data_IF_255264397897
#
_entry.id   IF_255264397897
#
_cell.length_a   1.000
_cell.length_b   1.000
_cell.length_c   1.000
_cell.angle_alpha   90.00
_cell.angle_beta   90.00
_cell.angle_gamma   90.00
#
_symmetry.space_group_name_H-M   'P 1'
#
loop_
_entity.id
_entity.type
_entity.pdbx_description
1 polymer ?
#
# COMPACT_ATOMS: atom_id res chain seq x y z
N UNK A 1 -10.01 79.77 -35.44
CA UNK A 1 -10.76 78.68 -35.14
C UNK A 1 -11.41 78.39 -36.41
N UNK A 2 -10.95 77.52 -36.91
CA UNK A 2 -11.91 75.93 -37.52
C UNK A 2 -10.77 75.63 -38.88
N UNK A 3 -10.40 74.35 -38.32
CA UNK A 3 -9.95 73.17 -38.76
C UNK A 3 -10.41 72.38 -39.86
N UNK A 4 -9.53 72.26 -41.30
CA UNK A 4 -9.53 70.77 -41.80
C UNK A 4 -10.43 69.85 -41.99
N UNK A 5 -10.40 69.70 -43.46
CA UNK A 5 -9.88 68.26 -44.38
C UNK A 5 -10.17 67.06 -43.64
N UNK A 6 -10.96 65.53 -44.04
CA UNK A 6 -10.88 65.41 -45.69
C UNK A 6 -10.87 64.09 -45.45
N UNK A 7 -11.92 63.45 -46.50
CA UNK A 7 -12.18 62.05 -46.91
C UNK A 7 -13.03 61.70 -47.80
N UNK A 8 -12.72 61.36 -49.41
CA UNK A 8 -12.64 59.87 -49.83
C UNK A 8 -11.69 59.58 -51.14
N UNK A 9 -11.07 58.37 -50.96
CA UNK A 9 -10.69 57.57 -52.11
C UNK A 9 -10.39 55.90 -51.99
N UNK A 10 -10.97 55.09 -52.57
CA UNK A 10 -10.62 54.00 -52.33
C UNK A 10 -10.02 53.50 -52.36
N UNK A 11 -9.42 52.81 -51.66
CA UNK A 11 -8.62 51.52 -51.49
C UNK A 11 -9.15 50.01 -51.65
N UNK A 12 -8.45 49.24 -52.32
CA UNK A 12 -8.68 47.81 -52.59
C UNK A 12 -8.05 46.96 -51.78
N UNK A 13 -9.40 46.04 -51.50
CA UNK A 13 -8.74 45.03 -50.38
C UNK A 13 -8.03 43.72 -51.13
N UNK A 14 -7.02 43.96 -50.52
CA UNK A 14 -5.87 42.63 -50.23
C UNK A 14 -6.10 42.13 -49.37
N UNK A 15 -6.14 40.77 -49.72
CA UNK A 15 -6.39 39.53 -48.76
C UNK A 15 -5.44 39.45 -48.35
N UNK A 16 -4.60 39.81 -46.83
CA UNK A 16 -3.47 38.72 -45.96
C UNK A 16 -3.62 37.61 -46.54
N UNK A 17 -2.30 37.17 -46.88
CA UNK A 17 -1.72 36.05 -47.28
C UNK A 17 -2.08 34.90 -45.54
N UNK A 18 -3.21 33.97 -45.76
CA UNK A 18 -2.84 32.99 -44.69
C UNK A 18 -1.64 32.14 -44.96
N UNK A 19 -1.25 32.05 -43.24
CA UNK A 19 -0.44 31.76 -43.13
C UNK A 19 -0.34 30.12 -43.12
N UNK A 20 0.82 29.43 -43.59
CA UNK A 20 0.66 27.30 -43.67
C UNK A 20 0.14 27.26 -42.14
N UNK A 21 -0.68 26.58 -42.01
CA UNK A 21 -1.14 25.89 -41.09
C UNK A 21 -0.46 24.88 -41.78
N UNK A 22 0.83 23.93 -41.04
CA UNK A 22 1.16 22.63 -41.53
C UNK A 22 -0.09 21.77 -41.37
N UNK A 23 -0.84 21.56 -41.81
CA UNK A 23 -1.57 20.05 -41.76
C UNK A 23 -0.92 18.73 -40.68
N UNK A 24 -1.06 19.23 -38.97
CA UNK A 24 -0.26 17.60 -39.07
C UNK A 24 -1.45 16.53 -38.37
N UNK A 25 -1.08 15.33 -39.16
CA UNK A 25 -1.93 14.37 -39.07
C UNK A 25 -2.21 14.06 -37.67
N UNK A 26 -3.23 13.20 -37.51
CA UNK A 26 -3.53 12.93 -35.88
C UNK A 26 -2.34 11.64 -35.36
N UNK A 27 -1.71 10.89 -36.49
CA UNK A 27 -0.61 10.24 -35.94
C UNK A 27 0.51 10.74 -35.68
N UNK A 28 0.75 12.03 -36.25
CA UNK A 28 2.38 13.02 -36.37
C UNK A 28 2.18 13.31 -35.22
N UNK A 29 0.63 14.22 -34.72
CA UNK A 29 0.24 14.85 -33.39
C UNK A 29 0.36 13.54 -32.13
N UNK A 30 -0.31 12.46 -32.67
CA UNK A 30 0.30 11.48 -31.66
C UNK A 30 1.24 10.76 -31.38
N UNK A 31 2.77 10.96 -32.30
CA UNK A 31 4.13 10.95 -32.14
C UNK A 31 4.28 12.06 -31.24
N UNK A 32 4.73 13.70 -31.73
CA UNK A 32 4.88 14.36 -30.70
C UNK A 32 4.68 14.61 -29.62
N UNK A 33 3.00 14.37 -29.19
CA UNK A 33 2.59 14.45 -27.60
C UNK A 33 3.28 12.94 -27.20
N UNK A 34 3.92 12.10 -27.75
CA UNK A 34 4.31 10.66 -26.96
C UNK A 34 5.92 11.50 -26.58
N UNK A 35 6.41 11.70 -27.85
CA UNK A 35 7.94 12.12 -27.64
C UNK A 35 8.11 13.82 -26.65
N UNK A 36 7.39 14.24 -26.58
CA UNK A 36 7.15 15.71 -25.89
C UNK A 36 6.88 15.02 -24.09
N UNK A 37 6.09 14.07 -24.02
CA UNK A 37 5.93 13.24 -22.98
C UNK A 37 6.99 12.71 -22.37
N UNK A 38 7.74 12.73 -23.05
CA UNK A 38 9.27 11.24 -22.80
C UNK A 38 10.01 12.35 -22.30
N UNK A 39 10.46 13.45 -23.08
CA UNK A 39 11.08 14.59 -22.05
C UNK A 39 11.02 15.82 -21.56
N UNK A 40 9.67 16.00 -21.66
CA UNK A 40 9.12 16.27 -20.45
C UNK A 40 9.50 16.58 -19.35
N UNK A 41 8.74 17.35 -18.82
CA UNK A 41 9.10 17.50 -16.80
C UNK A 41 8.43 16.45 -15.86
N UNK A 42 7.35 16.24 -16.06
CA UNK A 42 6.73 14.85 -15.27
C UNK A 42 7.16 13.70 -15.47
N UNK A 43 7.61 13.28 -17.06
CA UNK A 43 8.37 11.69 -17.27
C UNK A 43 9.92 11.89 -16.70
N UNK A 44 10.82 12.98 -17.35
CA UNK A 44 12.04 12.99 -17.63
C UNK A 44 12.55 13.34 -15.93
N UNK A 45 12.30 13.37 -14.65
CA UNK A 45 12.13 13.11 -13.64
C UNK A 45 12.09 12.61 -13.03
N UNK A 46 11.65 11.29 -13.61
CA UNK A 46 11.65 9.98 -12.57
C UNK A 46 11.99 8.49 -14.05
N UNK A 47 12.22 9.22 -14.83
CA UNK A 47 13.23 8.25 -15.92
C UNK A 47 14.19 7.85 -15.92
N UNK A 48 14.70 6.53 -15.18
CA UNK A 48 16.59 6.45 -14.55
C UNK A 48 16.68 6.47 -16.39
N UNK A 49 16.27 5.57 -16.54
CA UNK A 49 16.61 5.26 -18.12
C UNK A 49 17.27 6.34 -19.35
N UNK A 50 16.22 7.28 -19.62
CA UNK A 50 15.80 8.49 -19.95
C UNK A 50 17.16 9.31 -19.87
N UNK A 51 17.13 9.05 -18.21
CA UNK A 51 18.32 10.77 -17.60
C UNK A 51 19.82 9.80 -18.23
N UNK A 52 20.10 8.67 -17.93
CA UNK A 52 21.21 8.17 -18.07
C UNK A 52 21.72 7.83 -19.38
N UNK A 53 20.86 7.66 -20.47
CA UNK A 53 21.47 8.27 -22.07
C UNK A 53 21.36 9.24 -22.31
N UNK A 54 20.98 10.12 -21.77
CA UNK A 54 20.84 12.14 -21.81
C UNK A 54 22.40 12.11 -21.24
N UNK A 55 22.93 12.13 -20.57
CA UNK A 55 23.79 11.96 -19.97
C UNK A 55 24.96 11.42 -20.49
N UNK A 56 25.01 10.30 -21.42
CA UNK A 56 26.17 10.02 -21.97
C UNK A 56 26.39 10.44 -23.08
N UNK A 57 25.58 11.42 -23.63
CA UNK A 57 26.13 12.00 -24.99
C UNK A 57 25.29 13.35 -24.78
N UNK A 58 25.72 14.16 -23.99
CA UNK A 58 25.14 15.82 -23.98
C UNK A 58 23.89 16.16 -24.61
N UNK A 59 23.13 15.55 -23.60
CA UNK A 59 21.56 15.49 -23.84
C UNK A 59 20.84 14.84 -25.15
N UNK A 60 22.38 14.24 -26.43
CA UNK A 60 21.18 13.74 -26.99
C UNK A 60 20.86 12.24 -26.78
N UNK A 61 20.47 11.67 -27.49
CA UNK A 61 19.36 10.37 -27.35
C UNK A 61 19.26 9.56 -29.21
N UNK A 62 19.86 8.81 -29.33
CA UNK A 62 19.65 8.17 -30.65
C UNK A 62 18.25 7.46 -30.24
N UNK A 63 16.98 7.57 -32.52
CA UNK A 63 16.16 6.87 -32.56
C UNK A 63 16.20 5.96 -32.41
N UNK A 64 17.30 5.18 -32.10
CA UNK A 64 17.21 3.01 -31.97
C UNK A 64 16.47 3.28 -30.75
N UNK A 65 17.61 4.69 -29.80
CA UNK A 65 16.78 4.04 -28.49
C UNK A 65 15.70 4.34 -28.08
N UNK A 66 15.45 5.43 -29.10
CA UNK A 66 13.59 5.45 -28.96
C UNK A 66 13.00 5.00 -29.12
N UNK A 67 13.55 3.83 -30.54
CA UNK A 67 12.16 3.09 -30.88
C UNK A 67 12.39 1.48 -29.93
N UNK A 68 13.43 1.73 -28.89
CA UNK A 68 13.06 0.49 -28.26
C UNK A 68 11.58 0.70 -27.21
N UNK A 69 11.47 2.32 -26.72
CA UNK A 69 10.12 2.20 -26.18
C UNK A 69 8.92 1.96 -26.92
N UNK A 70 8.27 1.17 -25.79
CA UNK A 70 6.91 0.63 -26.26
C UNK A 70 5.79 0.98 -27.14
N UNK A 71 5.76 2.60 -26.83
CA UNK A 71 4.43 3.55 -26.86
C UNK A 71 4.76 4.15 -28.31
N UNK A 72 6.16 4.67 -28.24
CA UNK A 72 6.87 4.95 -30.15
C UNK A 72 6.71 4.01 -30.72
N UNK A 73 6.97 3.18 -30.73
CA UNK A 73 7.37 2.08 -31.34
C UNK A 73 5.89 1.51 -31.90
N UNK A 74 5.15 1.29 -31.04
CA UNK A 74 3.48 1.15 -31.68
C UNK A 74 2.78 2.29 -32.59
N UNK A 75 3.19 3.23 -32.67
CA UNK A 75 2.64 4.68 -33.40
C UNK A 75 3.74 4.98 -34.62
N UNK A 76 5.14 4.33 -34.84
CA UNK A 76 6.11 4.29 -35.51
C UNK A 76 7.07 3.61 -35.57
N UNK A 77 7.66 3.26 -36.13
CA UNK A 77 8.81 2.77 -36.59
C UNK A 77 10.05 2.82 -37.15
N UNK A 78 9.46 4.26 -38.73
CA UNK A 78 10.43 4.57 -39.27
C UNK A 78 10.69 6.03 -38.88
N UNK A 79 11.91 5.82 -38.64
CA UNK A 79 13.27 7.29 -38.22
C UNK A 79 13.04 8.35 -38.63
N UNK A 80 12.24 8.32 -39.94
CA UNK A 80 12.18 9.81 -40.91
C UNK A 80 10.50 10.14 -40.33
N UNK A 81 9.78 9.15 -40.33
CA UNK A 81 8.47 9.97 -39.86
C UNK A 81 8.45 10.43 -38.64
N UNK A 82 8.94 10.27 -37.55
CA UNK A 82 9.20 10.71 -36.19
C UNK A 82 9.73 11.51 -35.81
N UNK A 83 10.98 12.28 -37.41
CA UNK A 83 11.95 13.40 -37.24
C UNK A 83 10.70 14.23 -37.84
N UNK A 84 10.22 14.26 -38.92
CA UNK A 84 9.35 15.04 -39.85
C UNK A 84 8.33 15.38 -39.21
N UNK A 85 7.36 14.39 -37.84
CA UNK A 85 6.74 14.80 -36.98
C UNK A 85 7.10 16.05 -36.17
N UNK A 86 7.97 15.39 -35.59
CA UNK A 86 9.02 16.53 -34.33
C UNK A 86 9.11 18.03 -34.94
N UNK A 87 9.89 18.46 -36.41
CA UNK A 87 10.04 19.49 -36.66
C UNK A 87 8.57 20.37 -37.14
N UNK A 88 7.40 19.64 -37.14
CA UNK A 88 6.30 20.24 -36.91
C UNK A 88 5.61 20.71 -35.54
N UNK A 89 6.22 20.23 -34.79
CA UNK A 89 5.56 20.98 -33.18
C UNK A 89 6.10 22.29 -33.04
N UNK A 90 4.87 23.26 -32.44
CA UNK A 90 4.57 24.28 -31.71
C UNK A 90 5.43 24.28 -30.35
N UNK A 91 6.03 23.36 -29.85
CA UNK A 91 6.21 23.65 -28.60
C UNK A 91 7.58 23.86 -28.49
N UNK A 92 8.34 23.10 -29.39
CA UNK A 92 9.97 24.00 -29.16
C UNK A 92 10.86 22.86 -28.28
N UNK A 93 9.96 22.04 -27.61
CA UNK A 93 10.65 20.97 -26.47
C UNK A 93 11.73 20.27 -26.64
N UNK A 94 11.80 19.75 -27.87
CA UNK A 94 12.76 18.87 -28.24
C UNK A 94 13.65 19.55 -29.74
N UNK A 95 14.83 19.36 -29.96
CA UNK A 95 15.60 19.36 -31.24
C UNK A 95 16.09 18.45 -31.60
N UNK A 96 16.14 18.19 -32.73
CA UNK A 96 16.61 17.36 -34.04
C UNK A 96 17.98 17.94 -33.96
N UNK A 97 18.92 16.36 -33.99
CA UNK A 97 20.51 16.94 -34.84
C UNK A 97 20.36 16.84 -36.28
N UNK A 98 21.50 17.67 -36.74
CA UNK A 98 21.88 17.91 -38.09
C UNK A 98 21.81 16.67 -38.68
N UNK A 99 22.43 15.31 -38.25
CA UNK A 99 22.29 14.15 -38.73
C UNK A 99 21.04 13.10 -39.00
N UNK A 100 20.03 14.28 -38.21
CA UNK A 100 18.53 13.75 -37.83
C UNK A 100 18.14 12.28 -37.43
N UNK A 101 19.33 11.49 -36.94
CA UNK A 101 19.21 10.49 -36.27
C UNK A 101 19.33 10.29 -34.53
N UNK A 102 19.31 11.89 -33.69
CA UNK A 102 19.72 11.98 -32.86
C UNK A 102 18.30 12.74 -32.42
N UNK A 103 17.77 12.95 -31.27
CA UNK A 103 16.97 13.79 -30.62
C UNK A 103 17.62 14.73 -28.83
N UNK A 104 17.13 15.53 -28.62
CA UNK A 104 17.26 16.11 -27.57
C UNK A 104 16.41 17.34 -26.80
N UNK A 105 16.23 17.44 -25.83
CA UNK A 105 15.48 18.21 -24.67
C UNK A 105 16.27 19.62 -24.97
N UNK A 106 15.65 20.69 -25.63
CA UNK A 106 16.11 22.17 -25.80
C UNK A 106 16.89 22.54 -24.13
N UNK A 107 17.77 22.72 -24.59
CA UNK A 107 19.00 23.11 -23.30
C UNK A 107 18.30 24.32 -22.69
N UNK A 108 17.85 25.21 -22.92
CA UNK A 108 16.86 26.76 -22.91
C UNK A 108 15.47 26.27 -21.78
N UNK A 109 15.56 24.99 -22.07
CA UNK A 109 14.69 24.75 -21.07
C UNK A 109 14.70 23.49 -19.80
N UNK A 110 15.08 23.99 -19.25
CA UNK A 110 16.30 23.07 -18.07
C UNK A 110 15.00 21.94 -16.87
N UNK A 111 14.83 20.81 -16.73
CA UNK A 111 14.23 20.44 -15.91
C UNK A 111 14.24 21.27 -14.36
N UNK A 112 12.66 21.12 -14.16
CA UNK A 112 12.39 21.96 -12.78
C UNK A 112 12.99 20.88 -11.84
N UNK A 113 14.04 21.76 -11.00
CA UNK A 113 14.72 21.26 -9.35
C UNK A 113 12.64 20.67 -8.43
N UNK A 114 13.66 19.40 -8.50
CA UNK A 114 12.42 18.35 -7.35
C UNK A 114 12.70 18.81 -6.05
N UNK A 115 12.13 20.55 -5.71
CA UNK A 115 11.74 20.71 -4.62
C UNK A 115 10.57 20.19 -3.96
N UNK A 116 10.57 20.77 -2.58
CA UNK A 116 9.31 20.90 -2.19
C UNK A 116 8.05 21.69 -2.29
N UNK A 117 8.49 22.60 -3.35
CA UNK A 117 7.30 23.73 -3.65
C UNK A 117 6.64 23.09 -5.09
N UNK A 118 8.05 23.02 -5.68
CA UNK A 118 7.35 22.67 -7.66
C UNK A 118 6.64 21.18 -6.84
N UNK A 119 6.92 20.29 -6.48
CA UNK A 119 6.25 19.32 -5.85
C UNK A 119 4.66 19.48 -5.37
N UNK A 120 4.69 20.53 -4.47
CA UNK A 120 3.23 21.10 -4.26
C UNK A 120 2.36 22.08 -5.19
N UNK A 121 3.54 22.42 -6.34
CA UNK A 121 2.55 22.98 -7.27
C UNK A 121 2.02 21.75 -8.22
N UNK A 122 2.55 21.10 -8.91
CA UNK A 122 2.02 20.15 -9.30
C UNK A 122 0.81 19.53 -8.31
N UNK A 123 0.61 19.24 -7.40
CA UNK A 123 -0.49 18.66 -6.51
C UNK A 123 -1.79 19.67 -6.56
N UNK A 124 -1.29 21.02 -6.37
CA UNK A 124 -2.39 21.85 -7.24
C UNK A 124 -3.20 22.05 -8.31
N UNK A 125 -2.23 21.43 -9.47
CA UNK A 125 -2.87 21.06 -10.95
C UNK A 125 -3.01 20.03 -11.30
N UNK A 126 -3.08 19.11 -10.31
CA UNK A 126 -3.45 17.62 -10.46
C UNK A 126 -4.64 16.98 -9.85
N UNK A 127 -5.71 16.20 -10.64
CA UNK A 127 -6.80 15.80 -10.45
C UNK A 127 -6.99 14.49 -10.03
N UNK A 128 -7.46 14.40 -9.05
CA UNK A 128 -7.83 13.04 -9.03
C UNK A 128 -9.17 12.01 -9.58
N UNK A 129 -9.25 11.31 -11.08
CA UNK A 129 -10.45 10.57 -11.33
C UNK A 129 -11.03 9.53 -10.86
N UNK A 130 -11.76 9.01 -10.82
CA UNK A 130 -12.01 7.04 -10.12
C UNK A 130 -13.38 7.04 -11.68
N UNK A 131 -13.48 5.81 -11.58
CA UNK A 131 -14.83 5.41 -12.36
C UNK A 131 -14.39 4.51 -13.55
N UNK A 132 -13.28 4.79 -13.74
CA UNK A 132 -12.62 4.16 -15.22
C UNK A 132 -13.01 2.32 -14.31
N UNK A 133 -13.20 1.65 -15.76
CA UNK A 133 -13.81 0.05 -15.48
C UNK A 133 -12.59 -0.40 -15.54
N UNK A 134 -11.87 -1.18 -15.10
CA UNK A 134 -10.59 -1.73 -14.83
C UNK A 134 -10.90 -3.04 -15.34
N UNK A 135 -12.09 -3.94 -15.09
CA UNK A 135 -12.57 -5.25 -15.99
C UNK A 135 -12.65 -4.83 -16.81
N UNK A 136 -13.10 -4.07 -17.92
CA UNK A 136 -13.42 -3.81 -19.29
C UNK A 136 -12.01 -3.28 -19.82
N UNK A 137 -10.97 -3.56 -18.84
CA UNK A 137 -9.25 -3.21 -20.10
C UNK A 137 -8.65 -2.21 -20.34
N UNK A 138 -9.37 -1.14 -19.67
CA UNK A 138 -9.03 0.55 -19.89
C UNK A 138 -7.38 0.50 -19.80
N UNK A 139 -7.24 0.94 -21.32
CA UNK A 139 -5.49 0.89 -21.39
C UNK A 139 -5.28 2.53 -21.25
N UNK A 140 -3.71 3.27 -21.70
CA UNK A 140 -3.19 4.00 -21.50
C UNK A 140 -3.76 5.02 -22.55
N UNK A 141 -4.09 4.40 -23.86
CA UNK A 141 -4.50 5.04 -24.97
C UNK A 141 -6.19 5.76 -24.38
N UNK A 142 -6.44 4.36 -24.43
CA UNK A 142 -7.92 5.27 -24.24
C UNK A 142 -8.12 5.78 -22.96
N UNK A 143 -7.33 6.47 -22.26
CA UNK A 143 -7.36 7.54 -21.35
C UNK A 143 -6.51 8.64 -22.30
N UNK A 144 -5.77 8.44 -22.68
CA UNK A 144 -5.23 9.62 -23.82
C UNK A 144 -6.23 10.20 -24.59
N UNK A 145 -7.07 9.02 -25.20
CA UNK A 145 -7.87 9.64 -26.21
C UNK A 145 -9.53 10.27 -25.24
N UNK A 146 -9.37 10.17 -24.08
CA UNK A 146 -10.94 10.43 -23.54
C UNK A 146 -10.29 11.85 -22.79
N UNK A 147 -8.87 11.77 -22.61
CA UNK A 147 -8.28 13.48 -21.90
C UNK A 147 -8.15 13.84 -23.02
N UNK A 148 -7.83 13.73 -24.13
CA UNK A 148 -7.75 15.05 -25.53
C UNK A 148 -8.15 16.26 -25.82
N UNK A 149 -9.67 15.89 -25.54
CA UNK A 149 -10.78 17.05 -25.56
C UNK A 149 -10.33 17.85 -24.67
N UNK A 150 -9.66 17.78 -23.33
CA UNK A 150 -9.54 18.63 -22.07
C UNK A 150 -8.10 19.31 -22.70
N UNK A 151 -8.00 20.24 -22.50
CA UNK A 151 -6.32 20.82 -23.18
C UNK A 151 -5.82 20.64 -21.98
N UNK A 152 -4.05 21.36 -22.56
CA UNK A 152 -2.89 21.19 -21.69
C UNK A 152 -2.84 20.14 -20.68
N UNK A 153 -3.72 18.96 -20.66
CA UNK A 153 -2.96 17.58 -19.75
C UNK A 153 -1.58 17.52 -19.90
N UNK A 154 -0.72 17.30 -18.98
CA UNK A 154 1.25 17.47 -19.28
C UNK A 154 0.97 15.42 -19.18
N UNK A 155 0.43 14.93 -18.16
CA UNK A 155 0.44 13.70 -17.42
C UNK A 155 -0.93 12.64 -17.00
N UNK A 156 -0.94 11.81 -17.32
CA UNK A 156 -1.56 10.35 -16.71
C UNK A 156 -1.07 9.80 -16.10
N UNK A 157 -1.39 9.21 -14.52
CA UNK A 157 -1.03 8.36 -14.01
C UNK A 157 -1.70 7.51 -13.48
N UNK A 158 -1.74 6.40 -14.69
CA UNK A 158 -2.89 5.27 -14.03
C UNK A 158 -2.50 4.78 -12.38
N UNK A 159 -3.18 4.71 -11.39
CA UNK A 159 -3.00 4.08 -9.96
C UNK A 159 -3.06 2.58 -10.36
N UNK A 160 -2.20 1.44 -10.05
CA UNK A 160 -2.17 0.27 -9.92
C UNK A 160 -1.97 -0.16 -8.50
N UNK A 161 -2.80 -1.16 -8.23
CA UNK A 161 -2.20 -2.32 -7.19
C UNK A 161 -1.64 -3.53 -7.83
N UNK A 162 -0.55 -3.86 -6.84
CA UNK A 162 0.50 -5.31 -6.79
C UNK A 162 -0.96 -6.51 -6.10
N UNK A 163 -1.30 -7.19 -7.05
CA UNK A 163 -2.05 -8.26 -6.74
C UNK A 163 -1.43 -9.68 -6.78
N UNK A 164 -1.01 -10.28 -5.37
CA UNK A 164 -0.34 -10.94 -4.34
C UNK A 164 -0.90 -11.81 -4.97
N UNK A 165 -1.91 -12.60 -5.51
CA UNK A 165 -2.21 -14.10 -6.59
C UNK A 165 -1.50 -14.36 -7.63
N UNK A 166 -1.83 -13.07 -8.29
CA UNK A 166 -1.40 -13.28 -9.50
C UNK A 166 -0.18 -12.77 -9.92
N UNK A 167 0.84 -12.05 -9.38
CA UNK A 167 2.10 -11.05 -9.06
C UNK A 167 1.70 -9.98 -10.08
N UNK A 168 0.63 -9.52 -10.30
CA UNK A 168 0.38 -8.49 -11.67
C UNK A 168 0.30 -7.34 -11.00
N UNK A 169 0.62 -6.67 -11.83
CA UNK A 169 -0.08 -4.79 -11.61
C UNK A 169 -1.41 -4.83 -12.51
N UNK A 170 -2.43 -4.87 -11.37
CA UNK A 170 -3.75 -4.26 -11.94
C UNK A 170 -4.27 -2.86 -11.49
N UNK A 171 -4.99 -2.62 -12.63
CA UNK A 171 -5.59 -0.86 -12.48
C UNK A 171 -6.28 -1.32 -11.17
N UNK A 172 -6.37 0.18 -10.32
CA UNK A 172 -7.55 0.44 -9.58
C UNK A 172 -8.71 0.97 -9.65
N UNK A 173 -9.05 1.49 -11.34
CA UNK A 173 -10.02 2.22 -12.43
C UNK A 173 -9.94 3.98 -11.74
N UNK A 174 -8.46 4.10 -11.07
CA UNK A 174 -8.45 5.38 -11.05
C UNK A 174 -7.36 6.12 -11.37
N UNK A 175 -6.74 7.42 -12.08
CA UNK A 175 -6.20 7.95 -12.55
C UNK A 175 -5.62 9.32 -11.57
N UNK A 176 -4.66 9.90 -11.60
CA UNK A 176 -3.74 11.29 -11.71
C UNK A 176 -4.01 12.09 -12.77
N UNK A 177 -4.37 12.94 -12.98
CA UNK A 177 -4.27 13.89 -13.99
C UNK A 177 -3.89 15.50 -13.94
N UNK A 178 -2.37 15.50 -14.30
CA UNK A 178 -1.82 16.47 -13.61
C UNK A 178 -1.90 17.99 -15.26
N UNK A 179 -2.82 19.01 -15.14
CA UNK A 179 -3.22 19.73 -16.25
C UNK A 179 -1.87 20.84 -16.03
N UNK A 180 -1.00 21.98 -17.07
CA UNK A 180 -0.22 22.53 -17.36
C UNK A 180 -0.53 23.68 -16.50
N UNK A 181 -1.95 24.21 -15.95
CA UNK A 181 -2.19 25.07 -15.35
C UNK A 181 -2.85 25.01 -14.72
N UNK A 182 -3.23 25.46 -12.93
CA UNK A 182 -4.70 25.63 -12.63
C UNK A 182 -5.49 25.66 -13.07
N UNK A 183 -5.92 26.82 -13.65
CA UNK A 183 -7.12 27.63 -14.51
C UNK A 183 -7.70 26.30 -15.37
N UNK A 184 -6.91 25.19 -15.66
CA UNK A 184 -7.82 24.18 -16.69
C UNK A 184 -7.68 22.92 -15.47
N UNK A 185 -7.14 22.88 -14.76
CA UNK A 185 -7.71 21.51 -13.51
C UNK A 185 -8.69 22.49 -13.17
N UNK A 186 -8.84 23.52 -12.82
CA UNK A 186 -10.37 23.86 -12.25
C UNK A 186 -11.79 23.77 -13.38
N UNK A 187 -11.15 24.36 -14.34
CA UNK A 187 -12.69 24.35 -15.12
C UNK A 187 -12.88 22.99 -15.76
N UNK A 188 -11.89 21.67 -15.69
CA UNK A 188 -11.81 20.56 -15.80
C UNK A 188 -13.02 19.91 -14.33
N UNK A 189 -12.56 20.25 -13.10
CA UNK A 189 -13.25 19.95 -12.20
C UNK A 189 -14.75 21.02 -12.01
N UNK A 190 -15.18 21.64 -12.56
CA UNK A 190 -15.97 22.77 -13.00
C UNK A 190 -17.34 21.86 -13.75
N UNK A 191 -17.24 20.67 -14.50
CA UNK A 191 -17.91 20.25 -15.69
C UNK A 191 -18.86 19.08 -15.00
N UNK A 192 -20.23 19.34 -14.89
CA UNK A 192 -20.90 19.21 -14.06
C UNK A 192 -20.88 17.42 -14.20
N UNK A 193 -21.06 16.78 -15.48
CA UNK A 193 -21.26 15.59 -15.98
C UNK A 193 -20.17 15.13 -16.73
N UNK A 194 -19.23 14.23 -15.88
CA UNK A 194 -18.08 13.57 -16.45
C UNK A 194 -18.47 12.15 -16.49
N UNK A 195 -18.84 11.36 -17.86
CA UNK A 195 -19.48 9.91 -17.94
C UNK A 195 -18.15 9.32 -19.07
N UNK A 196 -17.66 8.02 -18.37
CA UNK A 196 -17.04 6.96 -19.16
C UNK A 196 -17.42 5.84 -19.14
N UNK A 197 -17.90 5.05 -20.63
CA UNK A 197 -18.56 4.12 -20.67
C UNK A 197 -19.73 3.86 -20.17
N UNK A 198 -20.96 5.26 -19.79
CA UNK A 198 -22.06 4.58 -19.10
C UNK A 198 -21.46 4.86 -17.11
N UNK A 199 -20.67 4.95 -17.17
CA UNK A 199 -20.12 5.22 -15.87
C UNK A 199 -20.02 6.73 -15.26
N UNK A 200 -20.41 7.20 -14.60
CA UNK A 200 -20.03 8.59 -13.96
C UNK A 200 -18.59 8.60 -12.96
N UNK A 201 -17.52 9.47 -13.51
CA UNK A 201 -16.94 9.32 -13.08
C UNK A 201 -16.76 10.63 -11.76
N UNK A 202 -15.81 9.64 -10.41
CA UNK A 202 -15.57 10.81 -9.27
C UNK A 202 -14.70 11.83 -9.52
N UNK A 203 -14.59 13.06 -9.40
CA UNK A 203 -13.50 14.28 -9.59
C UNK A 203 -13.46 14.57 -8.17
N UNK A 204 -11.61 14.78 -7.94
CA UNK A 204 -11.58 15.57 -6.90
C UNK A 204 -10.13 15.96 -6.99
N UNK A 205 -9.73 17.25 -6.53
CA UNK A 205 -8.47 17.83 -6.13
C UNK A 205 -7.48 16.62 -5.37
N UNK A 206 -6.12 16.43 -5.80
CA UNK A 206 -5.51 15.08 -5.47
C UNK A 206 -5.09 15.46 -4.41
N UNK A 207 -4.97 17.10 -3.52
CA UNK A 207 -4.59 17.32 -1.92
C UNK A 207 -5.73 16.39 -1.35
N UNK A 208 -7.27 16.94 -2.06
CA UNK A 208 -8.27 16.49 -0.93
C UNK A 208 -8.39 15.28 -0.90
N UNK A 209 -8.07 14.38 -1.95
CA UNK A 209 -8.07 12.69 -2.05
C UNK A 209 -6.66 12.40 -0.81
N UNK A 210 -5.71 13.22 -0.96
CA UNK A 210 -4.72 12.86 0.36
C UNK A 210 -5.06 12.82 1.60
N UNK A 211 -5.99 14.27 2.04
CA UNK A 211 -6.10 14.89 3.32
C UNK A 211 -7.20 13.56 3.60
N UNK A 212 -8.11 13.15 3.06
CA UNK A 212 -9.70 11.76 3.28
C UNK A 212 -8.51 10.47 3.21
N UNK A 213 -7.61 10.13 2.52
CA UNK A 213 -7.13 9.14 2.48
C UNK A 213 -5.80 8.70 3.80
N UNK A 214 -5.60 10.02 4.27
CA UNK A 214 -4.71 9.83 5.63
C UNK A 214 -5.53 10.15 6.75
N UNK A 215 -6.94 10.79 6.78
CA UNK A 215 -7.59 10.31 7.64
C UNK A 215 -7.83 8.80 8.01
N UNK A 216 -8.71 8.09 6.64
CA UNK A 216 -8.72 6.75 6.79
C UNK A 216 -7.58 5.74 6.93
N UNK A 217 -6.81 6.05 6.97
CA UNK A 217 -5.57 5.20 7.27
C UNK A 217 -5.16 5.64 8.47
N UNK A 218 -5.81 7.04 9.36
CA UNK A 218 -5.64 7.20 11.19
C UNK A 218 -6.63 6.34 11.69
N UNK A 219 -8.23 6.44 10.78
CA UNK A 219 -8.96 5.75 11.62
C UNK A 219 -8.94 4.13 11.89
N UNK A 220 -8.01 3.31 10.18
CA UNK A 220 -7.92 2.17 10.24
C UNK A 220 -6.85 1.57 11.41
N UNK A 221 -5.81 2.87 11.44
CA UNK A 221 -4.93 2.17 12.47
C UNK A 221 -5.04 2.48 13.79
N UNK A 222 -6.26 3.18 14.68
CA UNK A 222 -6.68 3.22 15.54
C UNK A 222 -7.72 2.10 15.88
N UNK A 223 -8.35 1.77 15.38
CA UNK A 223 -9.13 0.60 14.95
C UNK A 223 -8.13 -0.81 15.14
N UNK A 224 -7.18 -1.15 14.51
CA UNK A 224 -6.53 -2.08 14.65
C UNK A 224 -5.97 -2.20 15.75
N UNK A 225 -5.06 -1.11 16.80
CA UNK A 225 -4.57 -0.67 17.78
C UNK A 225 -5.62 -1.37 18.96
N UNK A 226 -6.95 -0.66 18.82
CA UNK A 226 -8.32 -0.90 19.63
C UNK A 226 -8.67 -2.34 19.93
N UNK A 227 -8.33 -2.95 18.72
CA UNK A 227 -8.49 -4.42 18.30
C UNK A 227 -7.08 -5.29 18.99
N UNK A 228 -6.31 -4.72 19.22
CA UNK A 228 -5.17 -5.36 19.82
C UNK A 228 -5.00 -5.25 21.61
N UNK A 229 -5.33 -4.14 22.13
CA UNK A 229 -5.73 -3.75 22.87
C UNK A 229 -6.59 -4.70 23.92
N UNK A 230 -7.72 -4.80 23.16
CA UNK A 230 -8.78 -5.41 23.75
C UNK A 230 -8.28 -7.18 24.15
N UNK A 231 -7.46 -7.25 22.75
CA UNK A 231 -6.84 -8.70 23.07
C UNK A 231 -6.39 -8.93 23.85
N UNK A 232 -4.89 -8.45 23.65
CA UNK A 232 -4.19 -8.25 25.18
C UNK A 232 -5.03 -8.22 26.41
N UNK A 233 -5.96 -7.18 26.79
CA UNK A 233 -6.78 -6.97 28.09
C UNK A 233 -7.74 -8.34 28.67
N UNK A 234 -8.03 -8.95 27.18
CA UNK A 234 -8.80 -10.08 27.35
C UNK A 234 -7.74 -11.43 27.32
N UNK A 235 -6.49 -11.09 27.32
CA UNK A 235 -5.77 -12.29 27.21
C UNK A 235 -5.32 -11.90 29.10
N UNK A 236 -5.18 -10.91 29.30
CA UNK A 236 -4.25 -10.58 31.09
C UNK A 236 -5.30 -11.12 31.97
N UNK A 237 -6.55 -10.50 31.75
CA UNK A 237 -8.15 -11.17 32.33
C UNK A 237 -7.99 -12.40 32.45
N UNK A 238 -8.15 -12.78 31.20
CA UNK A 238 -7.90 -14.84 31.08
C UNK A 238 -7.16 -15.45 31.83
N UNK A 239 -5.87 -14.97 32.50
CA UNK A 239 -4.66 -15.55 32.41
C UNK A 239 -4.74 -14.82 34.16
N UNK A 240 -5.56 -13.94 34.38
CA UNK A 240 -5.05 -13.52 36.22
C UNK A 240 -5.84 -14.67 36.93
N UNK A 241 -6.87 -15.18 36.40
CA UNK A 241 -7.33 -16.39 37.32
C UNK A 241 -6.35 -17.35 37.47
N UNK A 242 -5.26 -17.73 36.46
CA UNK A 242 -4.76 -18.59 36.74
C UNK A 242 -3.67 -18.57 37.66
N UNK A 243 -3.58 -19.62 38.92
CA UNK A 243 -2.23 -19.49 39.78
C UNK A 243 -0.94 -19.62 39.54
N UNK A 244 -0.16 -18.97 39.53
CA UNK A 244 1.29 -18.54 39.18
C UNK A 244 2.16 -19.52 40.13
N UNK A 245 3.55 -19.75 39.33
CA UNK A 245 4.21 -21.21 39.99
C UNK A 245 3.38 -22.56 40.43
N UNK A 246 2.31 -22.51 39.96
CA UNK A 246 1.71 -23.48 39.90
C UNK A 246 1.60 -24.98 38.72
N UNK A 247 2.62 -25.10 37.75
CA UNK A 247 2.94 -25.54 36.65
C UNK A 247 4.14 -25.78 36.30
N UNK A 248 4.52 -27.41 36.24
CA UNK A 248 5.41 -28.01 35.61
C UNK A 248 5.46 -29.27 34.60
N UNK A 249 6.67 -29.06 33.94
CA UNK A 249 6.38 -29.74 32.77
C UNK A 249 7.58 -31.24 33.20
N UNK A 250 6.95 -32.07 32.38
CA UNK A 250 7.54 -33.84 32.83
C UNK A 250 8.12 -34.28 31.70
N UNK A 251 8.86 -34.78 31.25
CA UNK A 251 9.93 -35.28 30.06
C UNK A 251 10.34 -36.45 30.18
N UNK A 252 10.35 -37.54 29.15
CA UNK A 252 10.46 -38.86 29.23
C UNK A 252 9.46 -39.39 29.86
N UNK A 253 8.12 -39.43 29.84
CA UNK A 253 6.91 -39.83 29.91
C UNK A 253 7.16 -41.08 28.47
N UNK A 254 6.83 -42.25 29.61
CA UNK A 254 6.89 -43.63 28.74
C UNK A 254 5.07 -44.11 27.72
N UNK A 255 5.36 -44.65 26.93
CA UNK A 255 4.24 -45.10 26.24
C UNK A 255 2.73 -45.25 26.43
N UNK A 256 3.07 -45.88 27.31
CA UNK A 256 1.69 -46.49 28.34
C UNK A 256 1.72 -45.25 29.13
N UNK A 257 2.25 -44.79 29.47
CA UNK A 257 1.94 -43.59 30.66
C UNK A 257 0.62 -43.36 30.40
N UNK A 258 -0.40 -43.22 31.33
CA UNK A 258 -1.73 -42.47 31.52
C UNK A 258 -1.82 -41.23 32.56
N UNK A 259 -2.92 -40.07 32.41
CA UNK A 259 -2.87 -39.15 33.28
C UNK A 259 -2.83 -39.68 34.61
N UNK A 260 -3.53 -41.22 34.84
CA UNK A 260 -3.96 -41.13 36.44
C UNK A 260 -2.53 -41.81 36.69
N UNK A 261 -1.88 -42.24 36.34
CA UNK A 261 -0.57 -42.58 36.58
C UNK A 261 0.09 -41.64 36.92
N UNK A 262 0.29 -40.62 36.11
CA UNK A 262 1.05 -39.65 36.54
C UNK A 262 0.36 -38.94 38.16
N UNK A 263 -0.46 -38.73 38.33
CA UNK A 263 -1.38 -38.34 39.43
C UNK A 263 -1.22 -38.91 40.44
N UNK A 264 -1.20 -40.42 40.33
CA UNK A 264 -0.90 -41.47 41.56
C UNK A 264 0.40 -40.90 42.04
N UNK A 265 1.53 -40.95 41.00
CA UNK A 265 3.37 -40.63 41.36
C UNK A 265 3.18 -39.26 41.89
N UNK A 266 2.61 -38.32 41.76
CA UNK A 266 2.59 -36.83 42.37
C UNK A 266 2.37 -37.34 43.75
N UNK A 267 1.56 -37.80 43.63
CA UNK A 267 0.16 -37.80 45.14
C UNK A 267 1.21 -38.63 46.09
N UNK A 268 1.97 -39.70 45.49
CA UNK A 268 3.08 -40.26 46.47
C UNK A 268 4.19 -39.59 46.81
N UNK A 269 4.46 -38.62 46.61
CA UNK A 269 5.39 -37.18 47.08
C UNK A 269 4.53 -36.74 47.70
N UNK A 270 3.71 -35.76 47.76
CA UNK A 270 3.12 -34.93 48.18
C UNK A 270 1.64 -35.06 47.99
N UNK A 271 0.57 -35.79 48.80
CA UNK A 271 -0.41 -35.63 49.46
C UNK A 271 -1.44 -34.91 49.31
N UNK A 272 -0.70 -33.56 49.38
CA UNK A 272 -1.63 -31.98 49.69
C UNK A 272 -1.78 -31.62 48.65
N UNK A 273 -1.48 -31.75 47.07
CA UNK A 273 -1.57 -31.32 45.84
C UNK A 273 -2.50 -31.50 45.22
N UNK A 274 -3.42 -30.08 45.16
CA UNK A 274 -4.77 -30.74 44.08
C UNK A 274 -4.35 -30.10 42.70
N UNK A 275 -4.84 -30.95 41.46
CA UNK A 275 -4.54 -30.79 40.52
C UNK A 275 -6.04 -30.16 39.85
N UNK A 276 -5.05 -29.01 39.33
CA UNK A 276 -6.19 -28.12 38.35
C UNK A 276 -6.15 -28.70 36.44
N UNK A 277 -5.37 -28.93 36.22
CA UNK A 277 -5.53 -29.96 34.64
C UNK A 277 -4.06 -30.57 34.20
N UNK A 278 -3.99 -31.59 33.99
CA UNK A 278 -2.93 -32.70 33.36
C UNK A 278 -3.06 -32.78 31.84
N UNK A 279 -1.91 -31.81 30.76
CA UNK A 279 -1.98 -31.69 29.57
C UNK A 279 -1.05 -33.05 29.12
N UNK A 280 -1.93 -34.02 29.23
CA UNK A 280 -1.15 -35.00 28.07
C UNK A 280 -1.31 -36.20 27.44
N UNK A 281 -1.39 -36.80 26.87
CA UNK A 281 -1.94 -37.44 25.79
C UNK A 281 -1.08 -39.11 25.83
N UNK A 282 -1.93 -40.29 26.25
CA UNK A 282 -1.01 -41.53 26.01
C UNK A 282 -0.35 -41.33 24.61
N UNK A 283 0.82 -41.80 24.62
CA UNK A 283 1.98 -41.67 23.54
C UNK A 283 3.01 -40.93 23.42
N UNK A 284 2.43 -39.74 24.08
CA UNK A 284 3.44 -38.52 24.29
C UNK A 284 4.45 -38.53 25.08
N UNK A 285 5.80 -37.92 25.04
CA UNK A 285 7.00 -38.18 25.53
C UNK A 285 7.18 -37.37 26.74
N UNK A 286 6.29 -36.20 27.18
CA UNK A 286 6.61 -35.50 27.14
C UNK A 286 4.98 -34.66 27.51
N UNK A 287 4.70 -33.58 28.84
CA UNK A 287 3.71 -33.25 29.49
C UNK A 287 3.42 -32.25 30.41
N UNK A 288 2.47 -31.50 30.85
CA UNK A 288 2.24 -30.12 31.59
C UNK A 288 1.34 -31.06 33.04
N UNK A 289 1.71 -30.69 34.12
CA UNK A 289 0.69 -30.54 35.21
C UNK A 289 0.77 -29.19 35.76
N UNK A 290 -0.73 -28.85 35.83
CA UNK A 290 -1.03 -27.51 36.99
C UNK A 290 -1.97 -28.06 37.69
N UNK A 291 -1.44 -27.29 39.26
CA UNK A 291 -1.92 -27.47 40.35
C UNK A 291 -3.00 -26.20 40.21
N UNK A 292 -3.67 -26.61 41.85
CA UNK A 292 -5.04 -25.53 41.87
C UNK A 292 -4.57 -24.37 42.51
N UNK A 293 -3.40 -24.24 43.73
CA UNK A 293 -2.50 -23.70 44.37
C UNK A 293 -1.70 -22.73 43.75
N UNK A 294 -0.67 -21.50 44.39
CA UNK A 294 -0.12 -20.73 43.89
C UNK A 294 1.41 -21.69 44.52
N UNK A 295 2.00 -21.55 43.97
CA UNK A 295 3.29 -22.03 44.19
C UNK A 295 3.63 -23.64 44.64
N UNK A 296 2.71 -24.25 43.94
CA UNK A 296 2.27 -25.70 44.33
C UNK A 296 3.39 -26.33 43.47
N UNK A 297 3.80 -26.48 42.21
CA UNK A 297 4.95 -26.38 41.86
C UNK A 297 5.98 -26.62 41.98
N UNK A 298 6.27 -24.96 42.66
CA UNK A 298 7.47 -24.88 43.78
C UNK A 298 7.83 -25.99 44.99
N UNK A 299 7.01 -25.89 45.19
CA UNK A 299 6.67 -27.08 46.74
C UNK A 299 6.76 -28.52 46.18
N UNK A 300 6.29 -28.94 44.96
CA UNK A 300 6.81 -30.13 44.47
C UNK A 300 7.98 -30.28 44.26
N UNK A 301 8.40 -29.75 43.33
CA UNK A 301 9.93 -29.55 42.88
C UNK A 301 10.66 -29.81 43.81
N UNK A 302 10.62 -29.01 45.42
CA UNK A 302 11.99 -29.07 45.79
C UNK A 302 11.29 -30.52 47.01
N UNK A 303 10.46 -31.04 46.89
CA UNK A 303 10.44 -32.40 47.19
C UNK A 303 10.96 -33.15 46.56
N UNK A 304 11.39 -33.41 45.44
CA UNK A 304 12.11 -33.89 44.20
C UNK A 304 13.87 -33.99 44.42
N UNK A 305 13.88 -35.35 44.65
CA UNK A 305 15.67 -35.77 44.59
C UNK A 305 16.31 -35.31 43.24
N UNK A 306 16.91 -34.22 42.63
CA UNK A 306 17.59 -34.16 41.50
C UNK A 306 16.17 -33.95 40.39
N UNK A 307 15.28 -33.64 40.45
CA UNK A 307 14.05 -32.79 39.61
C UNK A 307 13.74 -34.19 39.03
N UNK A 308 13.91 -35.73 39.55
CA UNK A 308 13.38 -36.72 38.56
C UNK A 308 12.19 -37.56 39.57
N UNK A 309 11.47 -37.92 39.24
CA UNK A 309 10.33 -38.67 39.46
C UNK A 309 9.90 -40.29 38.86
N UNK A 310 9.67 -41.07 39.46
CA UNK A 310 9.63 -42.76 38.99
C UNK A 310 8.22 -42.86 38.89
N UNK A 311 7.93 -42.87 37.17
CA UNK A 311 6.45 -43.12 37.08
C UNK A 311 6.51 -44.50 36.03
N UNK A 312 5.90 -45.67 36.09
CA UNK A 312 5.99 -46.96 35.67
C UNK A 312 6.89 -47.23 35.31
N UNK A 313 8.37 -47.48 36.49
CA UNK A 313 9.58 -47.79 36.35
C UNK A 313 10.34 -46.94 35.40
N UNK A 314 9.78 -46.06 34.88
CA UNK A 314 10.51 -45.05 34.06
C UNK A 314 11.11 -43.66 34.76
N UNK A 315 12.33 -43.64 33.82
CA UNK A 315 12.57 -42.19 35.18
C UNK A 315 12.52 -41.01 34.35
N UNK A 316 11.36 -40.09 35.20
CA UNK A 316 10.96 -38.68 33.79
C UNK A 316 11.66 -37.85 34.98
N UNK A 317 12.08 -36.66 33.69
CA UNK A 317 12.60 -35.28 34.62
C UNK A 317 11.50 -34.50 34.81
N UNK A 318 11.56 -33.45 35.78
CA UNK A 318 10.24 -32.25 36.02
C UNK A 318 10.75 -31.25 35.77
N UNK A 319 10.72 -30.22 35.76
CA UNK A 319 11.10 -29.03 35.45
C UNK A 319 10.20 -28.14 35.74
N UNK A 320 9.99 -26.85 36.68
CA UNK A 320 9.09 -25.90 37.40
C UNK A 320 9.57 -24.63 35.61
N UNK A 321 8.13 -24.43 35.46
CA UNK A 321 7.81 -23.39 34.53
C UNK A 321 7.91 -22.04 35.64
N UNK A 322 9.34 -21.55 34.77
CA UNK A 322 9.57 -20.25 35.57
C UNK A 322 9.00 -18.85 34.30
N UNK A 323 8.69 -17.44 34.85
CA UNK A 323 9.09 -16.62 34.34
C UNK A 323 8.23 -16.71 32.71
N UNK A 324 9.04 -16.09 32.09
CA UNK A 324 8.74 -16.74 30.49
C UNK A 324 7.89 -17.96 30.29
N UNK A 325 8.19 -19.30 29.74
CA UNK A 325 7.56 -20.46 29.69
C UNK A 325 6.44 -20.60 30.41
N UNK A 326 6.26 -20.43 31.76
CA UNK A 326 4.86 -20.34 32.42
C UNK A 326 3.97 -19.13 32.13
N UNK A 327 4.61 -17.86 31.63
CA UNK A 327 3.60 -17.10 30.58
C UNK A 327 2.86 -17.69 29.69
N UNK A 328 3.97 -18.02 28.71
CA UNK A 328 3.23 -18.92 26.95
C UNK A 328 2.18 -19.71 27.34
N UNK A 329 2.79 -20.78 28.46
CA UNK A 329 2.10 -22.15 28.63
C UNK A 329 0.91 -21.41 29.55
N UNK A 330 0.99 -20.76 30.67
CA UNK A 330 -0.60 -19.65 30.75
C UNK A 330 -1.73 -19.38 29.75
N UNK A 331 -1.20 -18.56 28.75
CA UNK A 331 -1.79 -17.94 27.52
C UNK A 331 -2.34 -19.07 26.68
N UNK A 332 -1.17 -20.42 26.65
CA UNK A 332 -2.07 -21.39 25.61
C UNK A 332 -3.09 -22.33 26.50
N UNK A 333 -2.86 -21.97 27.91
CA UNK A 333 -4.29 -23.11 28.40
C UNK A 333 -5.11 -21.83 28.74
N UNK A 334 -5.21 -20.41 28.58
CA UNK A 334 -6.44 -19.56 28.46
C UNK A 334 -7.09 -19.62 27.09
N UNK A 335 -6.32 -19.89 26.17
CA UNK A 335 -6.66 -19.85 24.65
C UNK A 335 -7.84 -20.88 24.85
N UNK A 336 -7.02 -22.35 24.75
CA UNK A 336 -7.83 -23.17 24.93
C UNK A 336 -9.06 -23.39 25.89
N UNK A 337 -9.33 -23.12 27.07
CA UNK A 337 -10.57 -22.63 28.08
C UNK A 337 -11.58 -21.82 27.11
N UNK A 338 -10.77 -20.75 26.19
CA UNK A 338 -11.97 -19.94 25.43
C UNK A 338 -12.51 -20.27 24.24
N UNK A 339 -11.22 -20.87 23.82
CA UNK A 339 -12.02 -21.83 22.47
C UNK A 339 -12.74 -23.14 22.92
N UNK A 340 -12.57 -23.71 24.29
CA UNK A 340 -14.00 -24.61 24.46
C UNK A 340 -15.20 -24.03 24.66
N UNK A 341 -15.24 -22.73 25.39
CA UNK A 341 -16.84 -21.96 25.83
C UNK A 341 -17.54 -21.60 24.75
N UNK A 342 -16.45 -21.23 23.57
CA UNK A 342 -16.72 -21.04 22.42
C UNK A 342 -17.29 -21.68 21.63
N UNK A 343 -17.10 -23.39 21.78
CA UNK A 343 -17.48 -24.69 20.96
C UNK A 343 -18.88 -24.81 21.72
N UNK A 344 -18.67 -24.89 22.83
CA UNK A 344 -19.69 -25.02 23.93
C UNK A 344 -21.56 -25.23 23.48
N UNK A 345 -21.25 -23.58 22.99
CA UNK A 345 -22.49 -22.56 22.77
C UNK A 345 -23.09 -23.32 21.26
N UNK A 346 -22.40 -23.35 20.52
CA UNK A 346 -23.05 -24.37 19.49
C UNK A 346 -23.50 -25.76 19.22
N UNK A 347 -23.59 -26.55 20.02
CA UNK A 347 -24.34 -27.92 20.68
C UNK A 347 -24.86 -27.54 21.34
N UNK A 348 -26.02 -26.76 21.84
CA UNK A 348 -26.94 -26.35 22.62
C UNK A 348 -28.34 -26.34 22.27
N UNK A 349 -28.59 -25.63 20.46
CA UNK A 349 -29.99 -25.24 20.02
C UNK A 349 -29.87 -25.96 18.79
N UNK A 350 -30.38 -27.00 18.71
CA UNK A 350 -30.88 -27.49 17.40
C UNK A 350 -30.75 -29.01 16.86
N UNK A 351 -30.47 -29.81 17.92
CA UNK A 351 -30.86 -31.45 18.03
C UNK A 351 -32.21 -31.76 18.37
N UNK A 352 -33.04 -31.80 17.13
CA UNK A 352 -34.28 -32.56 17.21
C UNK A 352 -35.14 -32.34 15.94
N UNK A 353 -34.99 -33.16 14.67
CA UNK A 353 -35.88 -33.35 13.29
C UNK A 353 -35.84 -32.10 12.16
N UNK A 354 -35.28 -33.13 11.24
CA UNK A 354 -35.64 -33.22 10.21
C UNK A 354 -34.90 -33.58 9.35
N UNK A 355 -34.69 -35.49 9.00
CA UNK A 355 -34.43 -35.83 7.55
C UNK A 355 -35.14 -35.42 6.76
N UNK A 356 -34.87 -34.78 5.26
CA UNK A 356 -35.28 -34.87 4.07
C UNK A 356 -35.74 -33.19 3.66
N UNK A 357 -34.83 -32.76 2.66
CA UNK A 357 -35.53 -32.80 1.67
C UNK A 357 -34.70 -32.02 0.21
N UNK A 358 -34.51 -32.81 -0.62
CA UNK A 358 -33.74 -32.36 -1.90
C UNK A 358 -34.37 -31.06 -2.58
N UNK A 359 -33.96 -30.44 -3.08
CA UNK A 359 -34.15 -29.19 -4.54
C UNK A 359 -34.29 -28.17 -4.36
N UNK A 360 -33.29 -27.41 -4.81
CA UNK A 360 -33.94 -25.79 -5.67
C UNK A 360 -33.63 -24.41 -5.62
N UNK A 361 -32.60 -23.99 -5.66
CA UNK A 361 -32.79 -22.71 -6.41
C UNK A 361 -33.19 -21.55 -5.50
N UNK A 362 -32.41 -20.26 -5.69
CA UNK A 362 -32.20 -18.62 -5.53
C UNK A 362 -31.97 -18.08 -4.91
N UNK A 363 -30.99 -17.52 -5.04
CA UNK A 363 -30.64 -15.92 -4.58
C UNK A 363 -29.97 -15.90 -3.24
N UNK A 364 -28.98 -14.61 -3.40
CA UNK A 364 -28.53 -13.75 -2.46
C UNK A 364 -27.42 -13.83 -1.77
N UNK A 365 -26.32 -13.12 -2.20
CA UNK A 365 -25.12 -12.75 -1.65
C UNK A 365 -24.58 -13.47 -0.20
N UNK A 366 -23.19 -13.79 -0.42
CA UNK A 366 -22.22 -14.38 0.76
C UNK A 366 -21.39 -13.54 0.38
N UNK A 367 -20.75 -11.93 1.05
CA UNK A 367 -19.98 -11.11 1.07
C UNK A 367 -18.91 -12.14 1.72
N UNK A 368 -18.21 -12.20 1.69
CA UNK A 368 -16.82 -13.22 2.14
C UNK A 368 -16.36 -12.10 2.87
N UNK A 369 -16.29 -12.08 4.19
CA UNK A 369 -15.50 -11.84 5.72
C UNK A 369 -13.96 -12.56 5.68
N UNK A 370 -13.36 -11.49 5.10
CA UNK A 370 -12.02 -10.76 5.72
C UNK A 370 -11.34 -12.64 6.15
N UNK A 371 -10.48 -13.13 6.19
CA UNK A 371 -9.31 -13.72 6.64
C UNK A 371 -7.66 -13.95 5.62
N UNK A 372 -7.79 -12.44 5.02
CA UNK A 372 -6.73 -12.64 4.36
C UNK A 372 -5.36 -12.12 4.74
N UNK A 373 -4.31 -12.33 5.08
CA UNK A 373 -3.48 -11.65 6.06
C UNK A 373 -3.08 -10.37 4.99
N UNK A 374 -2.75 -10.05 6.13
CA UNK A 374 -1.98 -8.31 6.15
C UNK A 374 -0.81 -8.14 6.00
N UNK A 375 -0.62 -8.43 4.39
CA UNK A 375 0.66 -7.97 3.50
C UNK A 375 0.54 -6.65 2.82
N UNK A 376 1.14 -5.55 3.91
CA UNK A 376 0.61 -3.89 3.25
C UNK A 376 0.93 -4.07 2.06
N UNK A 377 0.17 -3.61 1.51
CA UNK A 377 -0.21 -2.79 0.30
C UNK A 377 0.47 -1.34 0.61
N UNK A 378 2.06 -1.49 0.28
CA UNK A 378 2.30 0.46 0.10
C UNK A 378 1.87 1.20 -0.60
N UNK A 379 0.51 2.25 -0.25
CA UNK A 379 0.46 3.07 -0.99
C UNK A 379 1.27 3.96 -1.06
N UNK A 380 1.51 4.03 -2.45
CA UNK A 380 2.69 5.59 -3.29
C UNK A 380 2.99 6.48 -2.36
N UNK A 381 3.04 6.63 -1.04
CA UNK A 381 3.37 7.92 -0.20
C UNK A 381 4.91 8.10 -0.36
N UNK A 382 4.99 9.26 -0.77
CA UNK A 382 6.94 9.62 -0.36
C UNK A 382 7.04 9.65 0.90
N UNK A 383 8.02 9.39 1.61
CA UNK A 383 8.79 9.08 2.45
C UNK A 383 8.92 10.87 3.42
N UNK A 384 8.14 11.70 4.29
CA UNK A 384 8.31 12.79 4.85
C UNK A 384 9.20 12.31 5.47
N UNK A 385 10.72 12.89 5.23
CA UNK A 385 11.71 12.45 6.33
C UNK A 385 11.54 13.59 7.56
N UNK A 386 11.41 12.99 8.79
CA UNK A 386 11.18 13.96 9.99
C UNK A 386 12.53 15.09 9.84
N UNK A 387 12.60 16.31 9.74
CA UNK A 387 13.25 17.29 10.17
C UNK A 387 13.77 17.32 11.62
N UNK A 388 14.19 17.33 11.83
CA UNK A 388 15.17 17.41 13.08
C UNK A 388 15.28 18.81 13.96
N UNK A 389 14.44 19.19 14.19
CA UNK A 389 14.44 19.95 14.92
C UNK A 389 15.13 20.46 15.88
N UNK A 390 16.35 20.56 15.97
CA UNK A 390 17.39 20.62 17.54
C UNK A 390 16.94 21.97 17.68
N UNK A 391 16.86 22.08 18.89
CA UNK A 391 16.65 23.42 19.42
C UNK A 391 17.57 24.48 19.86
N UNK A 392 17.58 25.38 19.47
CA UNK A 392 18.23 26.38 20.01
C UNK A 392 18.60 26.80 21.32
N UNK A 393 19.54 26.75 21.82
CA UNK A 393 19.82 26.99 23.11
C UNK A 393 20.45 28.59 22.95
N UNK A 394 19.62 29.76 23.24
CA UNK A 394 19.00 30.53 24.29
C UNK A 394 20.51 30.94 25.06
N UNK A 395 21.84 31.13 24.71
CA UNK A 395 22.76 31.51 25.77
C UNK A 395 22.80 32.94 25.88
N UNK A 396 22.57 33.58 27.00
CA UNK A 396 22.43 34.67 27.75
C UNK A 396 24.05 35.37 27.51
N UNK A 397 24.37 36.53 27.28
CA UNK A 397 25.38 36.86 27.58
C UNK A 397 25.45 37.91 28.80
N UNK A 398 25.87 37.64 29.88
CA UNK A 398 26.55 38.08 31.40
C UNK A 398 27.88 38.48 31.14
N UNK A 399 27.62 39.98 31.18
CA UNK A 399 29.49 40.48 31.20
C UNK A 399 30.13 40.22 32.59
N UNK A 400 31.22 39.72 32.55
CA UNK A 400 32.00 40.12 33.92
C UNK A 400 33.50 40.26 33.23
N UNK A 401 34.07 41.11 33.78
CA UNK A 401 35.32 41.57 33.83
C UNK A 401 35.98 41.43 34.96
N UNK A 402 37.34 40.62 35.39
CA UNK A 402 38.06 40.78 36.54
C UNK A 402 39.71 39.86 35.80
N UNK A 403 41.02 40.82 35.35
CA UNK A 403 41.75 40.96 36.71
C UNK A 403 42.49 39.64 36.42
#
# INVERSE_FOLDING_TARGET
MTESETQTAKATEETPATVDAVEVSANEAAIIRQLEYYFGDANLLKDKFLKEKIKEDNGWVTLDVLLSFKRLKALSEDKKVIVDAIEKSTEGLIEVSEDREKLRRHPERPLPELDEETRKEIYTRTVYVKGFAPQDGTNMNELVEFFQPYEKVVNIVMRKYHDKPTKKYLFKGSVFVTFANTEQCEKFLAIEKLSYKGKELIRKMQNDYFVAKQAENKERQEKIEQRKRKKEEAQTLATAHLPTGASVFLEGLGAETSRETIKEAIKKVDDTLEFAFVDFKIGDKSGYVRFNQEGAGKRFTEKLTDNKLKIDDVEVTVELLVEEKETEYLKKVAQDQLARRKGGNAKGKGGRGNRGNNNKHHGGHKRKRDDAEDGKAADDEPPVKKAETKPVSTANSEAKAAD
#
